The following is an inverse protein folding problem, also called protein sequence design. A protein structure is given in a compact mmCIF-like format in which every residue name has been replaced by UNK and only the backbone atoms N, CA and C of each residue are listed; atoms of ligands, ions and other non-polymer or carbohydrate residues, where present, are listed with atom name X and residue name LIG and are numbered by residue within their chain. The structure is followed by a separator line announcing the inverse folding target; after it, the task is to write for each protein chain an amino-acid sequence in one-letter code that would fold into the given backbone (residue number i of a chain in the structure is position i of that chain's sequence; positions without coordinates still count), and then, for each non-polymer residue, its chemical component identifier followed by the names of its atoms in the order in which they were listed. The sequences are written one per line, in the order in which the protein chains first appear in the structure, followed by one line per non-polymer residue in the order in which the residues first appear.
data_IF_404881746660
#
_entry.id   IF_404881746660
#
_cell.length_a   1.000
_cell.length_b   1.000
_cell.length_c   1.000
_cell.angle_alpha   90.00
_cell.angle_beta   90.00
_cell.angle_gamma   90.00
#
_symmetry.space_group_name_H-M   'P 1'
#
loop_
_entity.id
_entity.type
_entity.pdbx_description
1 polymer ?
#
# COMPACT_ATOMS: atom_id res chain seq x y z
N UNK A 1 -1.86 -19.30 17.61
CA UNK A 1 -3.10 -19.00 16.49
C UNK A 1 -2.46 -18.02 16.17
N UNK A 2 -2.63 -17.47 14.57
CA UNK A 2 -2.60 -16.58 14.31
C UNK A 2 -4.20 -15.52 14.74
N UNK A 3 -3.58 -14.28 14.94
CA UNK A 3 -4.56 -13.55 15.72
C UNK A 3 -4.81 -11.85 14.45
N UNK A 4 -4.70 -12.56 12.97
CA UNK A 4 -4.77 -11.49 12.12
C UNK A 4 -6.57 -11.60 11.65
N UNK A 5 -6.85 -12.68 11.52
CA UNK A 5 -8.52 -12.56 11.16
C UNK A 5 -9.24 -11.39 12.41
N UNK A 6 -8.73 -11.52 13.43
CA UNK A 6 -9.29 -10.67 14.64
C UNK A 6 -8.84 -8.92 14.70
N UNK A 7 -7.84 -8.90 14.27
CA UNK A 7 -7.09 -7.77 13.71
C UNK A 7 -7.63 -7.26 12.37
N UNK A 8 -8.03 -7.19 11.34
CA UNK A 8 -7.78 -7.03 10.12
C UNK A 8 -9.62 -6.67 10.37
N UNK A 9 -10.56 -7.16 10.83
CA UNK A 9 -12.14 -6.67 11.30
C UNK A 9 -12.54 -5.87 12.31
N UNK A 10 -11.51 -5.86 13.32
CA UNK A 10 -11.55 -5.15 14.56
C UNK A 10 -11.39 -3.70 15.31
N UNK A 11 -11.07 -2.87 13.76
CA UNK A 11 -10.83 -1.53 13.63
C UNK A 11 -12.34 -0.81 13.47
N UNK A 12 -12.61 0.73 14.10
CA UNK A 12 -13.44 1.56 14.51
C UNK A 12 -13.37 2.46 13.81
N UNK A 13 -12.23 2.80 13.30
CA UNK A 13 -11.93 4.33 12.22
C UNK A 13 -10.58 3.71 11.51
N UNK A 14 -10.42 4.60 9.89
CA UNK A 14 -9.34 4.43 9.54
C UNK A 14 -8.00 4.96 10.50
N UNK A 15 -8.21 5.78 11.15
CA UNK A 15 -7.35 6.25 12.04
C UNK A 15 -6.79 5.17 13.37
N UNK A 16 -7.64 4.20 13.48
CA UNK A 16 -7.22 3.19 14.01
C UNK A 16 -6.73 2.19 13.56
N UNK A 17 -6.87 1.92 12.20
CA UNK A 17 -5.69 1.30 11.40
C UNK A 17 -4.72 1.92 11.23
N UNK A 18 -4.41 3.34 10.96
CA UNK A 18 -3.32 4.00 10.98
C UNK A 18 -2.18 4.23 12.27
N UNK A 19 -2.76 4.31 13.32
CA UNK A 19 -2.16 4.29 14.37
C UNK A 19 -1.61 2.91 14.50
N UNK A 20 -2.56 1.61 14.32
CA UNK A 20 -1.63 0.10 14.80
C UNK A 20 -1.03 0.13 13.61
N UNK A 21 -1.10 0.02 12.56
CA UNK A 21 0.11 0.17 11.38
C UNK A 21 1.55 1.21 12.18
N UNK A 22 1.63 1.73 12.14
CA UNK A 22 2.76 3.01 12.87
C UNK A 22 3.12 2.20 14.40
N UNK A 23 2.72 1.77 15.03
CA UNK A 23 3.07 0.67 16.24
C UNK A 23 3.16 -0.20 16.53
N UNK A 24 2.83 -1.19 15.24
CA UNK A 24 2.87 -2.55 14.87
C UNK A 24 3.77 -3.29 13.71
N UNK A 25 3.90 -1.89 12.55
CA UNK A 25 4.41 -2.36 10.90
C UNK A 25 5.47 -1.54 11.05
N UNK A 26 6.70 -2.02 10.82
CA UNK A 26 7.74 -1.10 10.03
C UNK A 26 7.90 -0.80 8.76
N UNK A 27 8.10 0.29 8.19
CA UNK A 27 8.64 -0.16 6.86
C UNK A 27 10.27 -0.45 6.90
N UNK A 28 10.43 -1.71 5.51
CA UNK A 28 11.70 -2.26 5.49
C UNK A 28 12.68 -1.55 5.68
N UNK A 29 13.73 -1.86 6.16
CA UNK A 29 14.94 -1.30 6.83
C UNK A 29 16.04 -1.79 5.28
N UNK A 30 17.01 -1.25 5.49
CA UNK A 30 18.02 -1.22 4.42
C UNK A 30 19.03 -2.49 3.92
N UNK A 31 18.97 -3.58 5.58
CA UNK A 31 19.25 -4.64 5.42
C UNK A 31 18.06 -5.62 4.87
N UNK A 32 16.96 -5.17 5.22
CA UNK A 32 15.67 -6.33 4.93
C UNK A 32 15.76 -5.66 3.94
N UNK A 33 15.68 -5.10 2.41
CA UNK A 33 15.48 -4.67 1.16
C UNK A 33 17.18 -5.16 0.85
N UNK A 34 17.57 -5.32 0.87
CA UNK A 34 19.34 -6.05 0.48
C UNK A 34 18.71 -7.43 0.66
N UNK A 35 18.33 -8.12 1.90
CA UNK A 35 18.49 -8.97 1.82
C UNK A 35 16.81 -9.96 0.15
N UNK A 36 16.11 -9.15 0.83
CA UNK A 36 14.72 -9.52 -0.50
C UNK A 36 15.30 -9.61 -1.65
N UNK A 37 16.32 -8.23 -1.59
CA UNK A 37 16.94 -8.62 -3.15
C UNK A 37 17.59 -10.06 -4.09
N UNK A 38 17.75 -10.53 -3.04
CA UNK A 38 18.60 -12.03 -3.11
C UNK A 38 17.71 -12.84 -3.34
N UNK A 39 16.02 -12.81 -2.77
CA UNK A 39 14.97 -13.72 -2.85
C UNK A 39 14.19 -13.65 -3.88
N UNK A 40 14.29 -11.97 -4.42
CA UNK A 40 12.96 -11.33 -5.06
C UNK A 40 11.89 -10.88 -3.99
N UNK A 41 12.25 -9.40 -4.25
CA UNK A 41 11.20 -8.67 -3.48
C UNK A 41 9.76 -8.74 -3.94
N UNK A 42 9.02 -10.00 -3.17
CA UNK A 42 7.48 -9.97 -3.51
C UNK A 42 6.49 -9.18 -2.71
N UNK A 43 5.55 -9.44 -3.68
CA UNK A 43 4.20 -8.68 -2.92
C UNK A 43 3.88 -9.90 -1.75
N UNK A 44 3.56 -9.22 -0.30
CA UNK A 44 3.30 -10.29 0.91
C UNK A 44 1.66 -9.92 0.95
N UNK A 45 1.03 -10.68 1.15
CA UNK A 45 -0.29 -11.22 1.36
C UNK A 45 -0.61 -10.00 2.95
N UNK A 46 -1.55 -9.85 3.19
CA UNK A 46 -1.75 -8.89 4.57
C UNK A 46 -1.55 -9.66 5.57
N UNK A 47 -1.69 -10.86 5.51
CA UNK A 47 -1.09 -12.00 6.52
C UNK A 47 -0.57 -12.23 6.91
N UNK A 48 0.79 -12.23 5.88
CA UNK A 48 2.27 -12.07 5.26
C UNK A 48 2.72 -10.53 6.35
N UNK A 49 2.36 -9.71 5.93
CA UNK A 49 2.59 -8.71 6.28
C UNK A 49 2.50 -8.49 8.18
N UNK A 50 1.31 -8.76 8.19
CA UNK A 50 0.98 -9.21 9.87
C UNK A 50 2.09 -9.45 10.80
N UNK A 51 2.13 -10.89 10.26
CA UNK A 51 3.42 -11.82 10.96
C UNK A 51 4.70 -11.24 11.01
N UNK A 52 4.93 -10.74 9.67
CA UNK A 52 6.43 -10.25 9.75
C UNK A 52 6.63 -9.30 10.40
N UNK A 53 5.95 -8.32 10.62
CA UNK A 53 5.71 -6.91 11.56
C UNK A 53 6.21 -5.98 10.41
N UNK A 54 6.37 -5.97 9.38
CA UNK A 54 7.27 -4.83 8.33
C UNK A 54 6.64 -5.06 6.59
N UNK A 55 6.60 -4.25 5.96
CA UNK A 55 6.44 -4.54 4.72
C UNK A 55 6.84 -3.24 3.60
N UNK A 56 7.54 -3.49 2.88
CA UNK A 56 7.31 -2.44 1.71
C UNK A 56 6.43 -1.61 1.25
N UNK A 57 6.11 -0.53 0.90
CA UNK A 57 4.75 0.14 0.16
C UNK A 57 3.28 -0.12 -0.22
N UNK A 58 3.83 -1.77 -1.12
CA UNK A 58 2.73 -2.11 -1.77
C UNK A 58 1.55 -3.34 -0.47
N UNK A 59 2.93 -3.98 0.37
CA UNK A 59 2.82 -4.56 1.74
C UNK A 59 1.67 -3.73 2.42
N UNK A 60 2.58 -2.78 2.69
CA UNK A 60 1.74 -1.75 4.02
C UNK A 60 0.46 -1.19 3.11
N UNK A 61 0.50 -0.81 1.95
CA UNK A 61 -0.99 -0.44 1.35
C UNK A 61 -1.97 -1.71 1.10
N UNK A 62 -1.54 -2.75 1.28
CA UNK A 62 -2.50 -4.59 1.15
C UNK A 62 -2.94 -4.32 2.29
N UNK A 63 -2.32 -3.91 3.33
CA UNK A 63 -2.62 -4.42 5.03
C UNK A 63 -3.73 -3.24 5.33
N UNK A 64 -3.57 -2.45 4.90
CA UNK A 64 -4.60 -0.99 5.23
C UNK A 64 -5.78 -1.30 4.55
N UNK A 65 -5.64 -1.62 3.01
CA UNK A 65 -6.67 -1.97 2.57
C UNK A 65 -7.70 -3.39 2.99
N UNK A 66 -6.98 -4.69 3.47
CA UNK A 66 -7.61 -5.17 3.63
C UNK A 66 -8.48 -4.65 5.51
N UNK A 67 -8.08 -4.36 6.30
CA UNK A 67 -8.50 -3.53 7.44
C UNK A 67 -9.42 -2.39 7.00
N UNK A 68 -9.01 -1.68 6.01
CA UNK A 68 -10.41 -0.80 5.75
C UNK A 68 -12.15 -1.65 5.11
N UNK A 69 -11.64 -2.76 4.43
CA UNK A 69 -12.68 -3.27 4.02
C UNK A 69 -13.08 -4.04 4.67
N UNK A 70 -12.29 -5.22 5.56
CA UNK A 70 -13.00 -5.81 6.65
C UNK A 70 -13.48 -5.40 7.97
N UNK A 71 -13.20 -4.32 8.17
CA UNK A 71 -14.12 -3.48 9.24
C UNK A 71 -15.80 -2.39 8.57
N UNK A 72 -15.40 -2.75 7.31
CA UNK A 72 -16.23 -1.78 6.29
C UNK A 72 -16.49 -0.32 6.67
N UNK A 73 -15.20 -0.46 6.86
CA UNK A 73 -14.61 1.31 7.15
C UNK A 73 -15.05 2.25 5.49
N UNK A 74 -14.64 1.62 4.80
CA UNK A 74 -14.74 2.75 3.55
C UNK A 74 -14.94 1.31 2.02
N UNK A 75 -14.77 2.13 0.93
CA UNK A 75 -14.53 2.19 -0.03
C UNK A 75 -13.51 2.57 -0.42
N UNK A 76 -11.93 1.35 -0.50
CA UNK A 76 -10.61 1.55 -0.44
C UNK A 76 -9.85 1.22 -1.68
N UNK A 77 -9.16 1.06 -1.93
CA UNK A 77 -8.26 0.69 -2.68
C UNK A 77 -7.05 0.85 -3.33
N UNK A 78 -6.22 0.42 -4.01
CA UNK A 78 -4.65 0.64 -3.58
C UNK A 78 -4.28 1.60 -4.79
N UNK A 79 -3.92 3.35 -4.56
CA UNK A 79 -3.34 3.93 -5.75
C UNK A 79 -1.89 3.27 -6.01
N UNK A 80 -1.27 2.96 -7.06
CA UNK A 80 -0.31 3.13 -7.69
C UNK A 80 0.09 3.98 -8.47
N UNK A 81 1.12 5.12 -8.34
CA UNK A 81 1.62 5.90 -9.19
C UNK A 81 3.30 5.26 -9.32
N UNK A 82 3.16 5.25 -10.72
CA UNK A 82 4.69 4.98 -11.43
C UNK A 82 5.09 6.22 -12.16
N UNK A 83 6.55 6.57 -11.74
CA UNK A 83 7.28 7.75 -12.83
C UNK A 83 8.63 6.89 -12.81
N UNK A 84 9.39 7.71 -13.49
CA UNK A 84 10.80 6.87 -14.67
C UNK A 84 10.31 5.77 -15.23
N UNK A 85 11.93 4.95 -15.27
CA UNK A 85 12.03 4.13 -16.50
C UNK A 85 10.95 2.59 -14.99
N UNK A 86 10.17 2.20 -15.39
CA UNK A 86 9.42 1.16 -14.33
C UNK A 86 10.14 -0.36 -15.10
N UNK A 87 10.78 -1.07 -14.01
CA UNK A 87 11.11 -2.56 -14.22
C UNK A 87 12.24 -1.90 -14.50
N UNK A 88 12.93 -0.74 -14.99
CA UNK A 88 14.83 -0.68 -14.80
C UNK A 88 15.15 0.35 -13.37
N UNK A 89 14.02 1.08 -12.73
CA UNK A 89 14.27 1.55 -11.71
C UNK A 89 14.32 1.03 -10.40
N UNK A 90 15.16 0.95 -9.48
CA UNK A 90 14.50 -0.01 -8.24
C UNK A 90 13.51 0.60 -7.29
N UNK A 91 12.96 1.82 -7.64
CA UNK A 91 12.07 2.83 -7.02
C UNK A 91 11.52 3.99 -8.19
N UNK A 92 10.88 3.29 -8.52
CA UNK A 92 10.28 3.41 -10.09
C UNK A 92 8.47 3.73 -10.05
N UNK A 93 8.11 3.71 -8.93
CA UNK A 93 6.95 3.95 -8.53
C UNK A 93 6.42 3.71 -6.30
N UNK A 94 5.17 4.32 -6.40
CA UNK A 94 4.91 4.32 -4.67
C UNK A 94 3.60 3.53 -4.68
N UNK A 95 3.24 2.86 -3.91
CA UNK A 95 1.94 2.23 -3.37
C UNK A 95 1.30 2.76 -2.19
N UNK A 96 0.23 3.59 -2.55
CA UNK A 96 -0.79 3.77 -1.32
C UNK A 96 -2.44 2.95 -0.83
N UNK A 97 -2.71 3.17 0.22
CA UNK A 97 -4.00 2.37 0.58
C UNK A 97 -5.33 3.79 0.44
N UNK A 98 -6.23 4.09 -0.70
CA UNK A 98 -6.65 5.30 -0.45
C UNK A 98 -7.97 4.91 -0.07
N UNK A 99 -8.83 6.00 -0.20
CA UNK A 99 -10.57 6.20 -0.02
C UNK A 99 -10.98 7.25 -0.18
N UNK A 100 -12.23 7.42 -0.13
CA UNK A 100 -12.77 8.55 -0.37
C UNK A 100 -13.85 8.67 0.40
N UNK A 101 -14.30 10.05 1.31
CA UNK A 101 -15.22 10.80 1.87
C UNK A 101 -15.92 11.96 0.87
N UNK A 102 -16.46 11.78 0.97
CA UNK A 102 -17.88 13.11 -0.42
C UNK A 102 -16.62 13.81 -1.45
N UNK A 103 -16.34 14.45 -1.86
CA UNK A 103 -15.21 14.89 -2.80
C UNK A 103 -13.44 15.08 -2.62
N UNK A 104 -13.72 14.48 -1.19
CA UNK A 104 -11.95 14.57 -1.18
C UNK A 104 -11.27 13.04 -0.69
N UNK A 105 -9.95 12.94 -1.40
CA UNK A 105 -9.06 11.62 -0.92
C UNK A 105 -8.51 11.54 -0.01
N UNK A 106 -8.40 10.49 0.93
CA UNK A 106 -7.91 10.10 1.86
C UNK A 106 -7.04 9.07 1.76
N UNK A 107 -5.28 8.83 2.13
CA UNK A 107 -5.03 8.25 1.90
C UNK A 107 -3.92 7.53 3.19
N UNK A 108 -3.51 6.05 3.45
CA UNK A 108 -3.28 5.70 4.20
C UNK A 108 -1.42 5.16 3.80
N UNK A 109 -0.78 6.09 4.03
CA UNK A 109 0.83 6.19 3.48
C UNK A 109 1.58 5.41 4.32
N UNK A 110 2.40 4.13 3.88
CA UNK A 110 3.19 3.80 5.09
C UNK A 110 2.79 3.62 6.10
N UNK A 111 1.51 3.46 6.78
CA UNK A 111 0.82 3.88 8.08
C UNK A 111 0.33 5.32 8.70
N UNK A 112 1.10 6.25 8.15
CA UNK A 112 0.21 7.08 7.92
C UNK A 112 -1.09 7.57 7.55
N UNK A 113 -1.79 8.54 7.92
CA UNK A 113 -2.99 8.57 7.69
C UNK A 113 -3.03 10.16 7.07
N UNK A 114 -3.14 10.75 5.78
CA UNK A 114 -3.67 11.76 5.64
C UNK A 114 -4.67 12.24 4.55
N UNK A 115 -4.53 13.42 4.20
CA UNK A 115 -5.82 14.31 3.20
C UNK A 115 -6.08 15.08 4.75
N UNK A 116 -7.06 15.56 3.96
CA UNK A 116 -8.04 15.51 3.00
C UNK A 116 -7.18 16.04 1.46
N UNK A 117 -7.64 15.88 0.44
CA UNK A 117 -7.12 15.91 -0.40
C UNK A 117 -7.68 16.14 -2.05
N UNK A 118 -7.49 16.55 -2.48
CA UNK A 118 -8.30 16.65 -4.21
C UNK A 118 -7.30 15.82 -4.90
N UNK A 119 -8.18 14.97 -6.17
CA UNK A 119 -7.48 13.60 -6.71
C UNK A 119 -6.07 14.68 -7.44
N UNK A 120 -5.82 15.43 -7.95
CA UNK A 120 -4.57 16.19 -8.28
C UNK A 120 -3.52 15.82 -7.16
N UNK A 121 -3.90 16.53 -5.77
CA UNK A 121 -2.81 16.74 -4.83
C UNK A 121 -2.73 14.78 -4.05
N UNK A 122 -3.58 14.30 -4.39
CA UNK A 122 -3.38 12.99 -3.87
C UNK A 122 -2.07 12.58 -5.06
N UNK A 123 -2.44 12.48 -6.24
CA UNK A 123 -1.25 12.25 -7.00
C UNK A 123 0.17 12.64 -6.72
N UNK A 124 0.21 13.99 -7.13
CA UNK A 124 1.45 14.75 -6.47
C UNK A 124 1.58 14.38 -5.26
N UNK A 125 1.30 13.44 -3.89
CA UNK A 125 1.74 13.44 -2.79
C UNK A 125 2.23 12.37 -2.93
N UNK A 126 1.38 11.04 -3.48
CA UNK A 126 1.88 10.11 -3.59
C UNK A 126 3.53 9.67 -4.58
N UNK A 127 3.42 10.47 -5.79
CA UNK A 127 4.51 10.48 -6.18
C UNK A 127 5.42 10.97 -6.16
N UNK A 128 5.60 11.95 -5.00
CA UNK A 128 6.61 11.97 -3.78
C UNK A 128 6.91 13.57 -4.65
N UNK A 129 6.00 14.35 -5.45
CA UNK A 129 6.33 15.58 -6.49
C UNK A 129 7.44 14.75 -7.63
N UNK A 130 7.66 13.76 -7.72
CA UNK A 130 8.17 13.53 -8.91
C UNK A 130 6.96 13.28 -10.20
N UNK A 131 7.98 13.88 -11.38
CA UNK A 131 7.09 13.16 -12.52
C UNK A 131 6.31 12.34 -13.00
N UNK A 132 5.00 12.44 -12.80
CA UNK A 132 4.10 11.39 -12.76
C UNK A 132 4.37 10.46 -14.58
N UNK A 133 4.41 9.43 -14.75
CA UNK A 133 4.13 8.87 -16.25
C UNK A 133 3.24 8.23 -15.93
N UNK A 134 2.46 7.51 -15.34
CA UNK A 134 1.03 7.10 -15.12
C UNK A 134 0.33 6.18 -13.68
N UNK A 135 -0.64 6.21 -13.57
CA UNK A 135 -1.33 6.07 -12.29
C UNK A 135 -2.30 5.03 -12.22
N UNK A 136 -2.97 3.92 -11.16
CA UNK A 136 -4.16 3.26 -11.20
C UNK A 136 -4.33 2.87 -10.21
N UNK A 137 -5.92 2.96 -9.58
CA UNK A 137 -6.30 2.18 -8.97
C UNK A 137 -6.54 0.88 -8.82
N UNK A 138 -5.78 0.18 -8.17
CA UNK A 138 -5.68 -1.39 -7.94
C UNK A 138 -7.37 -2.02 -6.97
N UNK A 139 -8.03 -2.59 -7.05
CA UNK A 139 -9.31 -3.24 -6.48
C UNK A 139 -8.62 -4.39 -5.39
N UNK A 140 -8.85 -4.60 -4.47
CA UNK A 140 -8.69 -5.77 -4.09
C UNK A 140 -8.81 -7.24 -4.10
N UNK A 141 -9.67 -7.39 -5.07
CA UNK A 141 -9.67 -9.12 -5.88
C UNK A 141 -8.84 -8.88 -6.82
N UNK A 142 -8.16 -7.45 -7.51
CA UNK A 142 -6.92 -7.56 -8.72
C UNK A 142 -5.65 -8.00 -8.37
N UNK A 143 -6.18 -7.91 -6.94
CA UNK A 143 -4.17 -8.05 -6.53
C UNK A 143 -4.18 -9.24 -6.84
N UNK A 144 -2.81 -9.46 -7.22
CA UNK A 144 -2.08 -10.64 -7.47
C UNK A 144 -0.82 -10.85 -6.51
N UNK A 145 -0.88 -11.49 -5.34
CA UNK A 145 0.15 -11.29 -4.37
C UNK A 145 1.24 -12.30 -4.78
N UNK A 146 2.50 -12.33 -4.13
CA UNK A 146 3.35 -12.93 -4.66
C UNK A 146 4.38 -12.69 -6.11
N UNK A 147 4.00 -11.70 -7.01
CA UNK A 147 4.49 -11.26 -7.56
C UNK A 147 5.78 -9.95 -7.31
N UNK A 148 6.77 -10.15 -7.99
CA UNK A 148 7.95 -9.69 -7.33
C UNK A 148 7.92 -8.00 -7.85
N UNK A 149 8.37 -7.29 -7.48
CA UNK A 149 8.64 -5.37 -7.72
C UNK A 149 8.69 -5.23 -9.34
N UNK A 150 9.27 -6.04 -10.15
CA UNK A 150 9.14 -5.63 -11.60
C UNK A 150 7.95 -6.33 -12.22
N UNK A 151 7.77 -7.21 -11.68
CA UNK A 151 5.96 -7.75 -12.23
C UNK A 151 4.91 -7.18 -11.49
N UNK A 152 5.30 -6.37 -11.06
CA UNK A 152 3.87 -5.46 -10.59
C UNK A 152 3.69 -4.56 -11.50
N UNK A 153 4.67 -4.20 -12.64
CA UNK A 153 4.18 -3.27 -14.29
C UNK A 153 3.03 -3.56 -14.64
N UNK A 154 2.81 -5.27 -14.46
CA UNK A 154 1.44 -5.79 -15.04
C UNK A 154 -0.19 -5.16 -14.69
N UNK A 155 -0.05 -4.20 -13.71
CA UNK A 155 -1.52 -3.48 -12.81
C UNK A 155 -1.41 -2.21 -14.16
N UNK A 156 -0.55 -1.89 -14.73
CA UNK A 156 -0.10 -0.22 -15.62
C UNK A 156 -0.72 -0.59 -16.31
N UNK A 157 -0.16 -1.68 -17.42
CA UNK A 157 -0.46 -2.62 -18.37
C UNK A 157 -2.33 -1.99 -18.49
N UNK A 158 -3.05 -1.83 -19.74
CA UNK A 158 -4.62 -1.87 -19.89
C UNK A 158 -4.87 -3.08 -20.75
#
# INVERSE_FOLDING_TARGET
MNNFARIRCGFSSPEAVSQYMQDNLKYATKEQKQASKIYGCWWKTPEETYCDGFGFCYDLASFALECLLCSNLAHANILFVAWGDWGKDSNAGHFVCTYRIDSFYYCIDNGYLKGPYSFDQLLQVTARNRAIHTHRFIESDHIHYHLKYQEMGCFLED
#
